data_IF_389176320038
#
_entry.id   IF_389176320038
#
_cell.length_a   1.000
_cell.length_b   1.000
_cell.length_c   1.000
_cell.angle_alpha   90.00
_cell.angle_beta   90.00
_cell.angle_gamma   90.00
#
_symmetry.space_group_name_H-M   'P 1'
#
loop_
_entity.id
_entity.type
_entity.pdbx_description
1 polymer ?
#
# COMPACT_ATOMS: atom_id res chain seq x y z
N UNK A 1 4.02 15.68 46.99
CA UNK A 1 2.86 16.17 46.81
C UNK A 1 2.23 16.23 45.87
N UNK A 2 1.46 15.93 44.23
CA UNK A 2 0.21 15.51 45.26
C UNK A 2 0.01 14.44 44.20
N UNK A 3 -0.40 13.08 44.77
CA UNK A 3 -0.86 12.05 43.94
C UNK A 3 -2.62 11.99 44.02
N UNK A 4 -2.98 12.08 42.89
CA UNK A 4 -4.39 11.66 42.69
C UNK A 4 -4.95 10.78 41.94
N UNK A 5 -5.04 9.00 43.00
CA UNK A 5 -5.89 7.80 42.81
C UNK A 5 -7.73 8.38 42.66
N UNK A 6 -8.04 7.50 42.34
CA UNK A 6 -9.43 7.30 42.26
C UNK A 6 -10.15 7.65 40.74
N UNK A 7 -10.87 6.96 40.42
CA UNK A 7 -11.43 5.27 40.98
C UNK A 7 -12.49 4.82 39.73
N UNK A 8 -12.36 3.07 39.54
CA UNK A 8 -13.18 2.19 39.24
C UNK A 8 -15.15 2.58 39.49
N UNK A 9 -15.65 2.99 38.54
CA UNK A 9 -16.97 3.03 38.86
C UNK A 9 -18.19 1.92 37.81
N UNK A 10 -18.28 1.23 38.68
CA UNK A 10 -19.58 0.07 37.72
C UNK A 10 -20.75 0.54 37.62
N UNK A 11 -21.27 1.06 36.83
CA UNK A 11 -23.00 0.69 36.46
C UNK A 11 -23.35 0.57 35.05
N UNK A 12 -23.93 -0.15 35.19
CA UNK A 12 -25.12 -1.12 34.42
C UNK A 12 -25.03 -2.59 33.93
N UNK A 13 -25.33 -3.42 35.36
CA UNK A 13 -26.44 -4.34 35.03
C UNK A 13 -28.00 -3.86 35.36
N UNK A 14 -28.19 -4.30 34.47
CA UNK A 14 -29.82 -4.45 34.46
C UNK A 14 -29.99 -4.64 32.87
N UNK A 15 -30.96 -5.56 32.40
CA UNK A 15 -31.39 -5.94 31.20
C UNK A 15 -31.11 -7.65 30.57
N UNK A 16 -30.87 -8.38 31.58
CA UNK A 16 -31.17 -9.63 30.77
C UNK A 16 -32.33 -10.78 31.65
N UNK A 17 -33.53 -9.97 31.17
CA UNK A 17 -34.68 -11.06 32.00
C UNK A 17 -35.17 -11.38 30.45
N UNK A 18 -35.69 -12.31 30.02
CA UNK A 18 -36.41 -12.94 28.86
C UNK A 18 -35.92 -12.92 27.38
N UNK A 19 -35.27 -14.26 27.15
CA UNK A 19 -35.42 -15.31 26.55
C UNK A 19 -35.40 -17.01 26.53
N UNK A 20 -35.78 -17.61 27.80
CA UNK A 20 -35.34 -18.61 28.37
C UNK A 20 -36.19 -19.18 27.93
N UNK A 21 -36.93 -19.63 26.89
CA UNK A 21 -37.86 -20.97 27.20
C UNK A 21 -38.22 -21.10 25.44
N UNK A 22 -38.55 -22.47 25.27
CA UNK A 22 -38.75 -22.94 23.83
C UNK A 22 -37.09 -23.76 23.30
N UNK A 23 -36.22 -24.16 24.10
CA UNK A 23 -35.04 -24.81 23.38
C UNK A 23 -35.37 -25.94 24.63
N UNK A 24 -35.88 -26.60 24.96
CA UNK A 24 -35.86 -27.75 26.29
C UNK A 24 -36.94 -28.91 25.96
N UNK A 25 -37.14 -29.22 24.57
CA UNK A 25 -37.78 -30.57 24.12
C UNK A 25 -37.01 -31.35 23.08
N UNK A 26 -35.52 -32.04 23.34
CA UNK A 26 -35.27 -33.02 22.74
C UNK A 26 -34.29 -34.15 23.75
N UNK A 27 -34.33 -33.97 24.52
CA UNK A 27 -34.00 -35.63 25.38
C UNK A 27 -34.39 -36.60 25.15
N UNK A 28 -34.17 -37.40 24.20
CA UNK A 28 -34.36 -38.33 23.91
C UNK A 28 -32.86 -39.28 23.62
N UNK A 29 -33.08 -40.36 24.60
CA UNK A 29 -31.92 -41.45 24.99
C UNK A 29 -31.17 -41.61 23.59
N UNK A 30 -29.83 -41.91 23.81
CA UNK A 30 -29.09 -42.27 23.24
C UNK A 30 -28.08 -42.83 24.26
N UNK A 31 -28.44 -43.97 24.90
CA UNK A 31 -27.50 -44.80 25.34
C UNK A 31 -26.38 -45.36 24.57
N UNK A 32 -24.82 -45.72 24.75
CA UNK A 32 -23.76 -46.60 24.24
C UNK A 32 -23.49 -46.49 23.13
N UNK A 33 -22.99 -45.19 22.36
CA UNK A 33 -21.51 -45.18 21.51
C UNK A 33 -20.09 -45.25 22.49
N UNK A 34 -19.87 -46.38 22.32
CA UNK A 34 -18.51 -46.76 22.55
C UNK A 34 -17.97 -45.58 21.77
N UNK A 35 -16.80 -44.66 22.13
CA UNK A 35 -15.80 -43.90 21.62
C UNK A 35 -14.72 -44.24 21.29
N UNK A 36 -14.36 -44.66 20.07
CA UNK A 36 -12.68 -45.63 20.22
C UNK A 36 -11.70 -44.75 20.21
N UNK A 37 -10.88 -45.28 21.87
CA UNK A 37 -9.53 -44.57 22.22
C UNK A 37 -8.64 -44.49 21.36
N UNK A 38 -8.40 -43.02 20.98
CA UNK A 38 -7.69 -42.21 20.05
C UNK A 38 -6.49 -42.52 20.83
N UNK A 39 -5.46 -43.93 19.88
CA UNK A 39 -4.27 -44.13 19.64
C UNK A 39 -3.38 -42.99 20.44
N UNK A 40 -2.91 -42.67 21.51
CA UNK A 40 -1.89 -41.32 21.26
C UNK A 40 -0.54 -41.68 21.10
N UNK A 41 -0.50 -42.44 20.02
CA UNK A 41 0.54 -42.43 19.09
C UNK A 41 0.76 -41.83 17.55
N UNK A 42 -0.02 -41.00 17.74
CA UNK A 42 -0.14 -39.74 16.20
C UNK A 42 1.22 -39.38 16.46
N UNK A 43 2.45 -39.59 15.45
CA UNK A 43 3.32 -39.21 15.05
C UNK A 43 3.84 -37.70 15.64
N UNK A 44 4.66 -38.02 16.77
CA UNK A 44 6.04 -36.86 16.44
C UNK A 44 6.30 -36.26 14.97
N UNK A 45 5.58 -35.26 14.48
CA UNK A 45 6.02 -34.53 13.08
C UNK A 45 7.25 -34.16 13.63
N UNK A 46 8.10 -35.08 12.55
CA UNK A 46 9.52 -34.40 12.50
C UNK A 46 9.14 -33.03 11.82
N UNK A 47 9.40 -32.13 12.32
CA UNK A 47 10.12 -31.24 12.04
C UNK A 47 10.37 -31.45 10.74
N UNK A 48 10.13 -31.10 9.69
CA UNK A 48 10.94 -30.97 7.91
C UNK A 48 11.92 -30.20 7.84
N UNK A 49 12.89 -30.79 8.18
CA UNK A 49 14.02 -29.85 8.20
C UNK A 49 14.04 -28.57 7.09
N UNK A 50 13.64 -27.26 7.55
CA UNK A 50 13.40 -26.22 6.18
C UNK A 50 14.46 -26.91 4.87
N UNK A 51 13.94 -27.23 3.94
CA UNK A 51 14.59 -27.80 2.93
C UNK A 51 15.45 -26.45 2.72
N UNK A 52 16.55 -26.29 2.77
CA UNK A 52 17.63 -24.80 3.07
C UNK A 52 17.29 -24.27 0.94
N UNK A 53 16.68 -23.55 1.40
CA UNK A 53 16.40 -22.50 0.39
C UNK A 53 18.24 -21.94 -0.12
N UNK A 54 18.86 -22.11 -0.97
CA UNK A 54 19.94 -21.09 -1.67
C UNK A 54 19.70 -19.73 -1.52
N UNK A 55 20.53 -18.69 -0.81
CA UNK A 55 20.32 -17.20 -0.85
C UNK A 55 19.83 -16.75 -2.33
N UNK A 56 20.43 -17.17 -3.25
CA UNK A 56 20.05 -16.51 -4.46
C UNK A 56 18.88 -16.66 -5.34
N UNK A 57 18.01 -17.94 -4.79
CA UNK A 57 16.31 -18.22 -4.47
C UNK A 57 15.45 -16.78 -3.86
N UNK A 58 16.31 -16.22 -2.97
CA UNK A 58 15.61 -15.45 -1.79
C UNK A 58 14.64 -14.33 -2.85
N UNK A 59 13.82 -13.69 -2.09
CA UNK A 59 12.59 -12.94 -2.72
C UNK A 59 13.17 -11.68 -2.21
N UNK A 60 14.25 -12.05 -1.29
CA UNK A 60 15.81 -10.49 -0.46
C UNK A 60 16.33 -9.83 -1.44
N UNK A 61 17.04 -11.19 -2.11
CA UNK A 61 18.12 -10.83 -3.44
C UNK A 61 17.48 -9.56 -4.23
N UNK A 62 16.06 -10.54 -4.77
CA UNK A 62 15.50 -9.27 -5.64
C UNK A 62 15.03 -8.33 -5.51
N UNK A 63 14.99 -7.80 -3.77
CA UNK A 63 15.06 -6.52 -3.60
C UNK A 63 16.52 -5.64 -3.23
N UNK A 64 17.32 -6.57 -3.05
CA UNK A 64 18.70 -5.66 -3.14
C UNK A 64 18.90 -5.35 -4.64
N UNK A 65 18.78 -5.80 -5.34
CA UNK A 65 18.66 -6.00 -6.98
C UNK A 65 18.68 -4.60 -7.00
N UNK A 66 16.95 -4.99 -6.65
CA UNK A 66 15.74 -3.48 -7.34
C UNK A 66 16.86 -2.10 -6.52
N UNK A 67 16.81 -1.89 -5.30
CA UNK A 67 17.74 -0.98 -4.45
C UNK A 67 18.72 -0.24 -4.92
N UNK A 68 19.84 -1.71 -5.82
CA UNK A 68 21.39 -1.28 -6.69
C UNK A 68 20.70 -0.73 -7.79
N UNK A 69 19.73 -1.19 -8.38
CA UNK A 69 19.00 -0.38 -10.02
C UNK A 69 18.39 1.00 -9.88
N UNK A 70 17.96 0.99 -8.55
CA UNK A 70 17.17 2.34 -8.13
C UNK A 70 18.56 3.50 -8.06
N UNK A 71 19.68 3.02 -7.02
CA UNK A 71 20.65 4.03 -6.60
C UNK A 71 21.04 4.40 -7.76
N UNK A 72 21.63 3.58 -8.84
CA UNK A 72 22.25 3.44 -9.94
C UNK A 72 21.32 4.91 -10.87
N UNK A 73 20.27 4.72 -10.66
CA UNK A 73 19.09 5.94 -10.96
C UNK A 73 19.50 7.10 -10.53
N UNK A 74 19.72 6.94 -9.12
CA UNK A 74 19.68 7.95 -8.39
C UNK A 74 20.70 8.64 -8.58
N UNK A 75 22.05 7.77 -8.64
CA UNK A 75 23.52 8.72 -8.93
C UNK A 75 23.47 9.31 -10.40
N UNK A 76 22.98 8.53 -11.25
CA UNK A 76 22.73 9.45 -12.92
C UNK A 76 22.04 10.59 -12.70
N UNK A 77 20.68 10.75 -11.95
CA UNK A 77 19.83 12.18 -11.97
C UNK A 77 20.57 13.25 -11.38
N UNK A 78 21.35 12.45 -9.77
CA UNK A 78 22.03 13.26 -8.83
C UNK A 78 23.13 14.33 -10.31
N UNK A 79 23.94 13.29 -10.85
CA UNK A 79 25.03 13.69 -11.51
C UNK A 79 24.75 14.74 -12.74
N UNK A 80 23.73 14.27 -13.64
CA UNK A 80 22.82 15.25 -14.93
C UNK A 80 22.37 16.57 -14.17
N UNK A 81 21.64 16.38 -12.83
CA UNK A 81 21.33 17.66 -11.84
C UNK A 81 22.86 18.27 -11.75
N UNK A 82 23.76 18.05 -11.71
CA UNK A 82 24.90 19.15 -11.38
C UNK A 82 25.41 19.54 -12.52
N UNK A 83 25.52 19.10 -13.51
CA UNK A 83 26.24 19.31 -14.78
C UNK A 83 25.15 20.43 -15.41
N UNK A 84 24.19 20.31 -15.26
CA UNK A 84 22.91 21.41 -15.84
C UNK A 84 23.48 22.72 -15.17
N UNK A 85 23.85 22.23 -13.84
CA UNK A 85 24.33 23.62 -13.12
C UNK A 85 25.49 24.46 -13.13
N UNK A 86 26.46 23.21 -13.89
CA UNK A 86 27.89 23.86 -14.33
C UNK A 86 27.42 24.78 -15.84
N UNK A 87 27.03 24.35 -16.74
CA UNK A 87 26.59 24.62 -17.91
C UNK A 87 25.58 25.83 -18.29
N UNK A 88 25.23 26.77 -16.71
CA UNK A 88 24.75 28.22 -17.08
C UNK A 88 26.09 28.82 -16.87
N UNK A 89 26.79 29.59 -17.83
CA UNK A 89 26.99 30.85 -17.01
C UNK A 89 26.70 31.56 -15.78
N UNK A 90 27.21 31.27 -14.63
CA UNK A 90 26.81 32.68 -13.44
C UNK A 90 26.96 33.77 -14.51
N UNK A 91 25.55 34.81 -14.73
CA UNK A 91 25.76 36.31 -14.60
C UNK A 91 26.58 36.93 -14.42
N UNK A 92 27.70 37.30 -14.51
CA UNK A 92 28.76 38.17 -13.98
C UNK A 92 28.13 39.44 -13.30
N UNK A 93 27.75 39.43 -12.29
CA UNK A 93 27.57 40.88 -11.90
C UNK A 93 28.04 42.26 -12.23
N UNK A 94 27.35 42.85 -12.93
CA UNK A 94 27.23 44.36 -13.52
C UNK A 94 27.81 45.14 -12.28
N UNK A 95 28.71 45.53 -11.59
CA UNK A 95 29.18 46.46 -10.06
C UNK A 95 28.06 47.53 -10.94
N UNK A 96 26.98 47.48 -10.53
CA UNK A 96 26.21 48.85 -10.89
C UNK A 96 25.64 49.08 -9.03
N UNK A 97 25.62 49.51 -8.30
CA UNK A 97 25.02 50.16 -7.19
C UNK A 97 23.65 49.68 -6.50
N UNK A 98 23.29 48.65 -5.98
CA UNK A 98 22.15 48.05 -5.41
C UNK A 98 22.11 48.53 -3.63
N UNK A 99 21.05 48.94 -3.24
CA UNK A 99 21.14 49.35 -2.12
C UNK A 99 21.23 48.05 -0.85
N UNK A 100 21.78 48.10 0.38
CA UNK A 100 22.10 47.01 1.38
C UNK A 100 21.13 45.88 1.78
N UNK A 101 19.72 46.26 1.36
CA UNK A 101 18.46 45.60 1.67
C UNK A 101 17.87 44.36 0.58
N UNK A 102 18.67 44.55 -0.88
CA UNK A 102 18.35 43.25 -1.77
C UNK A 102 19.51 41.72 -1.29
N UNK A 103 20.63 42.41 -0.56
CA UNK A 103 21.23 41.25 -0.32
C UNK A 103 20.75 40.32 0.89
N UNK A 104 19.52 40.43 0.90
CA UNK A 104 18.62 39.34 2.02
C UNK A 104 17.65 38.58 0.61
N UNK A 105 17.94 39.13 -0.31
CA UNK A 105 16.73 38.65 -1.54
C UNK A 105 17.03 37.57 -2.88
N UNK A 106 18.14 37.17 -3.10
CA UNK A 106 18.91 36.66 -3.83
C UNK A 106 18.84 35.43 -3.63
N UNK A 107 18.43 34.81 -2.58
CA UNK A 107 18.56 33.46 -1.84
C UNK A 107 17.20 32.78 -2.53
N UNK A 108 16.80 33.40 -3.46
CA UNK A 108 15.77 32.04 -4.02
C UNK A 108 16.78 30.36 -4.11
N UNK A 109 16.63 30.00 -3.17
CA UNK A 109 17.57 29.16 -3.02
C UNK A 109 18.05 28.19 -4.50
N UNK A 110 18.98 28.48 -5.58
CA UNK A 110 19.46 27.36 -5.72
C UNK A 110 19.91 26.47 -4.59
N UNK A 111 19.58 25.06 -5.23
CA UNK A 111 20.22 24.00 -3.57
C UNK A 111 21.72 24.58 -3.96
N UNK A 112 22.47 24.66 -2.60
CA UNK A 112 23.81 24.65 -2.84
C UNK A 112 24.13 23.58 -2.75
N UNK A 113 25.72 23.73 -3.49
CA UNK A 113 26.65 22.98 -4.20
C UNK A 113 26.70 21.52 -3.21
N UNK A 114 26.77 22.20 -1.81
CA UNK A 114 26.78 21.35 -1.10
C UNK A 114 25.65 20.01 -1.02
N UNK A 115 24.35 20.71 -0.94
CA UNK A 115 22.84 19.76 -1.59
C UNK A 115 23.26 18.80 -2.34
N UNK A 116 23.88 19.31 -3.42
CA UNK A 116 24.20 18.19 -4.60
C UNK A 116 25.07 17.55 -4.70
N UNK A 117 26.27 17.59 -3.99
CA UNK A 117 27.36 16.85 -3.71
C UNK A 117 26.78 15.76 -2.86
N UNK A 118 25.70 16.24 -1.54
CA UNK A 118 25.47 15.23 -0.97
C UNK A 118 23.86 14.62 -1.30
N UNK A 119 23.86 14.79 -2.06
CA UNK A 119 22.67 14.46 -3.14
C UNK A 119 23.47 12.74 -4.23
N UNK A 120 24.40 13.06 -4.44
CA UNK A 120 25.44 12.30 -5.16
C UNK A 120 26.02 11.42 -4.40
N UNK A 121 26.29 11.71 -3.20
CA UNK A 121 27.28 10.89 -2.21
C UNK A 121 26.37 10.19 -1.94
N UNK A 122 24.97 10.28 -1.11
CA UNK A 122 24.34 9.67 -0.67
C UNK A 122 23.53 8.33 -1.75
N UNK A 123 23.53 9.04 -2.93
CA UNK A 123 23.00 7.90 -4.35
C UNK A 123 24.24 7.01 -4.10
N UNK A 124 25.79 7.34 -4.57
CA UNK A 124 26.49 6.45 -4.83
C UNK A 124 27.11 5.69 -3.65
N UNK A 125 26.92 6.11 -2.33
CA UNK A 125 27.07 5.28 -1.47
C UNK A 125 26.30 4.08 -1.26
N UNK A 126 25.11 4.23 -1.54
CA UNK A 126 23.95 3.39 -1.46
C UNK A 126 24.21 2.53 -2.64
N UNK A 127 24.51 2.70 -3.69
CA UNK A 127 24.85 1.87 -4.90
C UNK A 127 25.69 0.70 -4.91
N UNK A 128 27.37 1.79 -4.31
CA UNK A 128 28.03 0.77 -4.07
C UNK A 128 27.79 -0.52 -2.64
N UNK A 129 27.08 -0.15 -1.26
CA UNK A 129 26.75 -1.27 -0.56
C UNK A 129 25.54 -2.22 -1.03
N UNK A 130 24.51 -1.33 -1.84
CA UNK A 130 23.95 -2.66 -2.33
C UNK A 130 24.55 -3.49 -3.41
N UNK A 131 25.15 -2.74 -4.15
CA UNK A 131 25.76 -3.95 -5.10
C UNK A 131 26.93 -4.96 -4.26
N UNK A 132 27.32 -4.14 -3.08
CA UNK A 132 28.07 -5.51 -2.49
C UNK A 132 27.09 -6.70 -1.52
N UNK A 133 26.15 -6.13 -1.04
CA UNK A 133 25.09 -7.20 -0.52
C UNK A 133 24.63 -8.02 -1.68
N UNK A 134 24.33 -7.45 -2.50
CA UNK A 134 24.02 -8.23 -4.09
C UNK A 134 25.07 -9.44 -4.61
N UNK A 135 26.42 -8.67 -4.48
CA UNK A 135 27.91 -9.89 -4.66
C UNK A 135 27.64 -10.76 -3.65
N UNK A 136 27.50 -10.34 -2.59
CA UNK A 136 27.56 -11.52 -1.17
C UNK A 136 26.76 -12.60 -1.31
N UNK A 137 25.18 -12.02 -1.97
CA UNK A 137 24.69 -13.22 -1.69
C UNK A 137 24.92 -14.70 -3.58
N UNK A 138 25.18 -13.43 -4.17
CA UNK A 138 25.92 -14.07 -5.82
C UNK A 138 26.73 -15.31 -5.01
N UNK A 139 27.80 -14.62 -4.72
CA UNK A 139 29.20 -15.54 -4.72
C UNK A 139 29.03 -16.57 -3.78
N UNK A 140 27.63 -16.46 -2.67
CA UNK A 140 27.64 -17.57 -1.87
C UNK A 140 26.90 -18.79 -2.67
N UNK A 141 26.01 -18.37 -3.72
CA UNK A 141 25.16 -19.09 -4.40
C UNK A 141 26.22 -20.14 -5.52
N UNK A 142 27.93 -19.67 -5.51
CA UNK A 142 28.94 -19.82 -6.28
C UNK A 142 29.90 -20.70 -5.35
N UNK A 143 30.02 -20.10 -3.90
CA UNK A 143 31.40 -20.95 -2.92
C UNK A 143 30.35 -20.38 -1.94
N UNK A 144 30.35 -21.22 -1.37
CA UNK A 144 29.52 -20.98 0.20
C UNK A 144 30.68 -20.57 0.98
N UNK A 145 30.29 -19.50 1.67
CA UNK A 145 30.81 -18.33 2.58
C UNK A 145 30.09 -18.51 3.64
N UNK A 146 30.54 -19.61 4.79
CA UNK A 146 29.43 -19.74 5.91
C UNK A 146 29.43 -18.35 6.88
N UNK A 147 30.67 -17.75 6.93
CA UNK A 147 30.74 -16.45 7.48
C UNK A 147 29.67 -15.23 7.45
N UNK A 148 29.82 -14.79 5.42
CA UNK A 148 28.78 -13.87 5.22
C UNK A 148 27.51 -14.32 5.35
N UNK A 149 27.46 -15.54 4.73
CA UNK A 149 25.96 -15.88 5.17
C UNK A 149 25.50 -15.61 6.22
N UNK A 150 26.24 -16.48 7.32
CA UNK A 150 25.56 -15.66 9.19
C UNK A 150 24.97 -14.27 8.93
N UNK A 151 25.80 -13.48 8.32
CA UNK A 151 25.76 -12.01 8.62
C UNK A 151 24.11 -11.57 7.39
N UNK A 152 23.44 -12.52 6.51
CA UNK A 152 22.34 -12.67 6.02
C UNK A 152 21.05 -13.60 6.15
N UNK A 153 21.75 -14.85 6.83
CA UNK A 153 20.40 -15.43 6.88
C UNK A 153 19.45 -15.04 7.97
N UNK A 154 18.56 -15.34 7.64
CA UNK A 154 16.67 -15.30 8.21
C UNK A 154 17.20 -15.18 9.83
N UNK A 155 16.34 -13.70 10.17
CA UNK A 155 16.62 -13.08 11.49
C UNK A 155 17.66 -12.30 11.76
N UNK A 156 19.06 -12.53 10.77
CA UNK A 156 20.07 -11.53 11.11
C UNK A 156 20.33 -10.34 11.80
N UNK A 157 20.42 -10.08 13.05
CA UNK A 157 20.47 -8.82 13.46
C UNK A 157 21.81 -7.64 12.84
N UNK A 158 22.45 -8.37 11.74
CA UNK A 158 23.49 -7.60 11.54
C UNK A 158 22.56 -6.95 9.48
N UNK A 159 21.87 -8.10 9.42
CA UNK A 159 20.87 -7.92 7.76
C UNK A 159 19.95 -6.47 8.61
N UNK A 160 19.20 -6.51 9.42
CA UNK A 160 18.17 -4.98 9.70
C UNK A 160 19.22 -4.39 10.46
N UNK A 161 20.18 -4.88 11.17
CA UNK A 161 20.73 -2.93 11.27
C UNK A 161 21.42 -2.10 10.14
N UNK A 162 22.04 -2.90 9.08
CA UNK A 162 21.71 -2.41 7.18
C UNK A 162 20.76 -1.84 7.09
N UNK A 163 19.63 -2.57 7.15
CA UNK A 163 18.34 -2.08 6.30
C UNK A 163 17.73 -0.76 7.15
N UNK A 164 17.61 -0.84 8.39
CA UNK A 164 17.44 0.73 9.42
C UNK A 164 17.60 1.12 8.88
N UNK A 165 19.41 0.74 9.24
CA UNK A 165 20.44 2.61 9.13
C UNK A 165 20.38 3.28 7.62
N UNK A 166 20.27 2.04 6.53
CA UNK A 166 19.65 2.35 5.31
C UNK A 166 18.66 3.57 5.04
N UNK A 167 17.18 2.85 5.51
CA UNK A 167 15.63 3.29 5.81
C UNK A 167 16.16 4.85 6.39
N UNK A 168 16.80 4.90 7.55
CA UNK A 168 16.62 5.97 8.08
C UNK A 168 17.63 7.26 7.55
N UNK A 169 18.68 6.62 6.64
CA UNK A 169 19.35 7.47 5.38
C UNK A 169 18.61 7.97 4.07
N UNK A 170 18.08 7.31 3.65
CA UNK A 170 17.13 7.51 2.93
C UNK A 170 16.12 8.39 3.48
N UNK A 171 15.64 7.64 4.48
CA UNK A 171 14.64 9.18 5.05
C UNK A 171 14.99 10.66 4.98
N UNK A 172 15.73 10.74 5.93
CA UNK A 172 16.53 11.93 5.95
C UNK A 172 17.02 12.62 4.53
N UNK A 173 17.47 11.57 3.52
CA UNK A 173 17.98 12.46 2.19
C UNK A 173 17.05 12.86 1.25
N UNK A 174 15.68 11.62 1.14
CA UNK A 174 14.43 12.09 0.80
C UNK A 174 13.83 13.55 1.67
N UNK A 175 14.30 13.46 2.49
CA UNK A 175 13.40 14.96 3.37
C UNK A 175 13.98 16.14 3.19
N UNK A 176 15.73 16.11 2.73
CA UNK A 176 16.33 16.94 2.82
C UNK A 176 16.26 17.25 0.83
N UNK A 177 16.66 16.06 -0.30
CA UNK A 177 16.71 16.63 -1.23
C UNK A 177 15.77 17.04 -2.06
N UNK A 178 14.34 16.60 -1.56
CA UNK A 178 13.08 16.84 -2.55
C UNK A 178 12.40 17.75 -1.57
N UNK A 179 12.74 18.36 -0.52
CA UNK A 179 12.23 19.61 0.14
C UNK A 179 12.13 20.96 -1.15
N UNK A 180 11.50 21.89 -0.71
CA UNK A 180 11.15 22.75 -1.38
C UNK A 180 12.56 23.80 -1.54
N UNK A 181 13.15 23.53 -0.78
CA UNK A 181 15.00 23.78 -0.92
C UNK A 181 15.78 23.26 -0.85
N UNK A 182 15.69 21.93 -1.40
CA UNK A 182 16.84 21.36 -1.78
C UNK A 182 16.77 20.93 -3.15
N UNK A 183 17.49 19.93 -3.98
CA UNK A 183 17.43 19.74 -5.22
C UNK A 183 16.95 19.90 -5.99
N UNK A 184 15.94 19.21 -5.55
CA UNK A 184 14.52 18.86 -6.31
C UNK A 184 13.54 20.30 -6.86
N UNK A 185 13.03 20.46 -5.33
CA UNK A 185 13.26 21.99 -5.28
C UNK A 185 13.30 23.69 -6.29
N UNK A 186 14.25 22.86 -6.51
CA UNK A 186 14.69 24.55 -7.55
C UNK A 186 13.93 24.50 -9.06
N UNK A 187 13.21 24.07 -8.77
CA UNK A 187 11.75 24.14 -10.19
C UNK A 187 12.97 24.54 -11.60
N UNK A 188 13.59 23.58 -11.82
CA UNK A 188 14.15 22.92 -12.88
C UNK A 188 13.74 21.65 -13.31
N UNK A 189 12.70 21.50 -13.02
CA UNK A 189 11.81 19.68 -13.42
C UNK A 189 12.38 18.34 -13.84
N UNK A 190 13.43 18.52 -12.21
CA UNK A 190 14.59 17.22 -12.17
C UNK A 190 13.10 15.91 -11.45
N UNK A 191 12.41 15.68 -12.16
CA UNK A 191 11.10 14.60 -11.63
C UNK A 191 11.52 13.33 -11.07
N UNK A 192 12.87 13.16 -12.46
CA UNK A 192 13.49 11.96 -11.77
C UNK A 192 14.24 11.74 -10.70
N UNK A 193 14.81 12.78 -9.79
CA UNK A 193 15.47 12.84 -8.55
C UNK A 193 14.19 12.79 -7.50
N UNK A 194 13.12 13.06 -7.64
CA UNK A 194 11.98 13.07 -6.65
C UNK A 194 11.51 11.36 -6.93
N UNK A 195 11.36 11.31 -8.14
CA UNK A 195 10.78 9.75 -7.59
C UNK A 195 11.86 8.84 -7.58
N UNK A 196 13.19 8.63 -7.82
CA UNK A 196 13.94 8.08 -7.62
C UNK A 196 14.35 8.00 -6.29
N UNK A 197 14.19 9.19 -5.17
CA UNK A 197 14.49 9.43 -3.61
C UNK A 197 13.28 8.54 -3.02
N UNK A 198 12.57 9.13 -3.64
CA UNK A 198 11.22 8.50 -2.65
C UNK A 198 11.61 6.96 -2.98
N UNK A 199 11.25 6.16 -4.23
CA UNK A 199 10.76 4.70 -4.04
C UNK A 199 12.34 4.35 -3.95
N UNK A 200 13.66 4.54 -3.56
CA UNK A 200 14.63 4.60 -2.57
C UNK A 200 14.01 4.32 -1.26
N UNK A 201 13.59 5.01 -0.76
CA UNK A 201 12.98 4.90 0.42
C UNK A 201 12.01 3.73 0.66
N UNK A 202 11.21 4.08 -0.17
CA UNK A 202 10.11 3.06 0.01
C UNK A 202 10.95 1.38 -0.19
N UNK A 203 10.92 1.33 -0.85
CA UNK A 203 11.98 -0.05 -1.10
C UNK A 203 12.73 -0.08 0.28
N UNK A 204 13.82 0.26 0.81
CA UNK A 204 14.23 0.41 2.10
C UNK A 204 13.00 0.17 3.11
N UNK A 205 12.45 0.64 3.48
CA UNK A 205 11.10 0.42 4.75
C UNK A 205 10.57 -0.66 3.85
N UNK A 206 10.01 -1.20 2.53
CA UNK A 206 9.37 -2.45 2.58
C UNK A 206 10.64 -3.99 2.97
N UNK A 207 11.97 -3.42 2.42
CA UNK A 207 12.41 -4.50 2.99
C UNK A 207 12.80 -4.80 4.69
N UNK A 208 12.16 -3.15 5.44
CA UNK A 208 12.22 -3.95 7.01
C UNK A 208 11.39 -5.01 7.54
N UNK A 209 9.83 -4.79 6.39
CA UNK A 209 9.03 -5.63 6.34
C UNK A 209 9.20 -6.57 5.78
N UNK A 210 9.66 -7.43 4.78
CA UNK A 210 10.78 -8.24 4.14
C UNK A 210 11.38 -9.44 5.36
N UNK A 211 12.40 -8.39 5.83
CA UNK A 211 12.93 -9.21 7.11
C UNK A 211 12.17 -9.88 8.25
N UNK A 212 11.49 -8.70 8.82
CA UNK A 212 10.71 -8.85 9.68
C UNK A 212 9.73 -10.31 9.47
N UNK A 213 9.19 -10.39 8.24
CA UNK A 213 8.47 -11.44 7.96
C UNK A 213 9.68 -12.86 8.09
N UNK A 214 10.35 -12.82 7.36
CA UNK A 214 11.36 -13.74 7.13
C UNK A 214 12.07 -14.33 8.91
N UNK A 215 12.24 -12.82 9.64
CA UNK A 215 12.51 -13.41 11.25
C UNK A 215 11.39 -14.38 11.87
N UNK A 216 10.24 -14.77 11.40
CA UNK A 216 8.91 -15.70 11.72
C UNK A 216 8.81 -14.59 12.99
N UNK A 217 8.90 -13.14 12.74
CA UNK A 217 8.30 -12.04 14.10
C UNK A 217 6.67 -11.96 13.87
N UNK A 218 6.33 -13.27 14.82
CA UNK A 218 4.39 -13.41 14.89
C UNK A 218 4.05 -12.55 14.79
N UNK A 219 3.96 -11.25 15.66
CA UNK A 219 3.25 -9.94 16.09
C UNK A 219 3.29 -9.73 14.57
N UNK A 220 4.08 -9.78 13.92
CA UNK A 220 4.08 -8.68 12.34
C UNK A 220 3.68 -9.72 11.49
N UNK A 221 3.54 -10.91 11.52
CA UNK A 221 2.97 -11.78 10.79
C UNK A 221 1.25 -11.83 11.26
N UNK A 222 1.10 -11.93 12.42
CA UNK A 222 -0.30 -12.15 12.60
C UNK A 222 -1.10 -10.12 12.64
N UNK A 223 -0.02 -9.31 12.49
CA UNK A 223 -0.73 -8.37 12.18
C UNK A 223 -1.16 -7.76 10.80
N UNK A 224 0.32 -8.18 9.68
CA UNK A 224 -0.45 -8.61 8.20
C UNK A 224 -1.44 -9.23 7.84
N UNK A 225 -1.40 -10.08 8.57
CA UNK A 225 -2.84 -11.68 8.08
C UNK A 225 -4.03 -10.88 9.08
N UNK A 226 -4.07 -10.71 10.22
CA UNK A 226 -5.38 -9.79 11.04
C UNK A 226 -5.79 -8.75 10.09
N UNK A 227 -4.92 -7.68 8.94
CA UNK A 227 -5.46 -6.71 8.78
C UNK A 227 -6.68 -7.08 7.73
N UNK A 228 -7.38 -7.02 7.28
CA UNK A 228 -9.24 -6.72 7.10
C UNK A 228 -8.81 -6.93 5.37
N UNK A 229 -9.01 -7.60 4.59
CA UNK A 229 -9.38 -7.15 3.33
C UNK A 229 -8.54 -6.36 2.82
N UNK A 230 -9.14 -5.09 2.32
CA UNK A 230 -8.52 -3.61 1.78
C UNK A 230 -7.97 -2.64 2.54
N UNK A 231 -8.07 -2.77 4.07
CA UNK A 231 -7.57 -2.17 5.25
C UNK A 231 -6.25 -0.97 4.33
N UNK A 232 -5.49 -2.11 4.19
CA UNK A 232 -3.83 -1.80 3.83
C UNK A 232 -3.97 -0.52 2.75
N UNK A 233 -5.29 -1.05 1.90
CA UNK A 233 -5.10 -0.17 0.41
C UNK A 233 -5.81 1.44 1.11
N UNK A 234 -6.58 1.77 1.96
CA UNK A 234 -7.64 2.51 2.39
C UNK A 234 -6.12 3.58 2.93
N UNK A 235 -5.66 2.82 3.88
CA UNK A 235 -4.38 3.12 5.36
C UNK A 235 -3.51 3.71 4.26
N UNK A 236 -2.90 4.00 3.17
CA UNK A 236 -1.92 4.06 1.97
C UNK A 236 -2.59 5.30 0.99
N UNK A 237 -4.00 4.76 0.94
CA UNK A 237 -4.83 6.32 0.23
C UNK A 237 -4.48 7.58 1.27
N UNK A 238 -5.05 7.26 2.65
CA UNK A 238 -4.84 8.22 3.52
C UNK A 238 -3.82 8.80 3.73
N UNK A 239 -2.38 8.23 3.80
CA UNK A 239 -0.90 8.67 4.03
C UNK A 239 -0.35 9.41 3.26
N UNK A 240 -1.00 8.84 1.67
CA UNK A 240 -0.38 9.47 0.55
C UNK A 240 -0.93 10.92 0.07
N UNK A 241 -2.28 11.11 0.24
CA UNK A 241 -3.33 11.74 0.15
C UNK A 241 -3.02 13.29 1.00
N UNK A 242 -2.64 13.02 2.32
CA UNK A 242 -2.47 13.50 3.59
C UNK A 242 -1.36 14.27 3.56
N UNK A 243 -0.02 13.24 3.10
CA UNK A 243 1.20 14.59 2.82
C UNK A 243 1.05 15.10 1.31
N UNK A 244 0.20 14.98 0.51
CA UNK A 244 -0.20 15.48 -0.36
C UNK A 244 -1.18 17.11 -0.70
N UNK A 245 -1.98 17.29 0.07
CA UNK A 245 -2.56 18.10 0.74
C UNK A 245 -1.80 18.96 1.63
N UNK A 246 -0.98 18.47 2.79
CA UNK A 246 -0.03 19.41 3.17
C UNK A 246 1.24 20.06 1.88
N UNK A 247 1.65 19.28 1.08
CA UNK A 247 2.36 19.84 -0.34
C UNK A 247 1.66 21.11 -0.55
N UNK A 248 -0.34 20.58 -1.03
CA UNK A 248 -0.58 21.46 -1.76
C UNK A 248 -0.72 22.64 -0.95
N UNK A 249 -0.86 23.09 0.50
CA UNK A 249 -1.45 23.66 1.46
C UNK A 249 -0.25 24.61 1.34
N UNK A 250 0.89 23.92 1.27
CA UNK A 250 2.24 24.99 1.79
C UNK A 250 2.62 25.24 0.66
N UNK A 251 2.66 24.72 -0.68
CA UNK A 251 2.62 25.52 -2.18
C UNK A 251 1.78 26.73 -2.41
N UNK A 252 0.42 26.72 -1.88
CA UNK A 252 -0.25 27.41 -1.78
C UNK A 252 0.17 28.78 -0.81
N UNK A 253 0.26 28.51 0.43
CA UNK A 253 1.15 29.68 1.01
C UNK A 253 2.28 30.20 0.60
N UNK A 254 3.33 29.58 0.07
CA UNK A 254 4.44 29.90 -0.81
C UNK A 254 3.93 30.81 -1.63
N UNK A 255 2.58 31.16 -2.27
CA UNK A 255 2.65 32.03 -3.46
C UNK A 255 1.90 32.62 -2.77
N UNK A 256 1.76 33.15 -1.67
CA UNK A 256 1.26 34.44 -0.69
C UNK A 256 2.30 35.34 -0.46
N UNK A 257 3.26 34.17 0.03
CA UNK A 257 4.44 34.92 0.93
C UNK A 257 5.64 35.47 0.05
N UNK A 258 5.67 35.26 -1.48
CA UNK A 258 6.26 35.47 -2.18
C UNK A 258 5.67 36.81 -3.40
N UNK A 259 4.66 37.28 -2.80
CA UNK A 259 4.50 38.64 -3.54
C UNK A 259 5.22 39.56 -3.36
N UNK A 260 6.50 39.51 -2.52
CA UNK A 260 7.64 40.43 -2.90
C UNK A 260 8.17 40.60 -3.83
N UNK A 261 8.86 39.09 -4.36
CA UNK A 261 9.73 38.82 -5.14
C UNK A 261 9.30 38.16 -6.46
N UNK A 262 8.97 39.00 -7.49
CA UNK A 262 8.11 38.84 -8.78
C UNK A 262 9.28 38.10 -9.82
N UNK A 263 10.45 38.13 -9.36
CA UNK A 263 11.50 37.68 -10.68
C UNK A 263 11.63 36.00 -9.94
N UNK A 264 10.91 35.60 -9.15
CA UNK A 264 10.93 34.17 -8.64
C UNK A 264 10.16 33.24 -10.10
N UNK A 265 10.96 32.31 -10.51
CA UNK A 265 10.30 31.43 -11.41
C UNK A 265 9.26 30.21 -11.08
N UNK A 266 9.24 30.29 -9.65
CA UNK A 266 8.19 29.35 -9.13
C UNK A 266 7.03 30.52 -8.57
N UNK A 267 7.54 31.19 -8.21
CA UNK A 267 6.17 32.21 -8.29
C UNK A 267 5.41 32.65 -9.23
N UNK A 268 6.16 32.64 -10.75
CA UNK A 268 5.79 32.98 -11.98
C UNK A 268 4.64 32.13 -12.20
N UNK A 269 5.30 30.71 -12.18
CA UNK A 269 4.71 29.08 -12.43
C UNK A 269 3.68 28.89 -11.64
N UNK A 270 3.63 29.29 -10.47
CA UNK A 270 2.50 29.33 -9.81
C UNK A 270 1.58 30.44 -9.13
N UNK A 271 1.94 31.18 -9.86
CA UNK A 271 0.54 32.51 -10.28
C UNK A 271 -0.14 32.51 -11.49
N UNK A 272 0.51 31.73 -12.03
CA UNK A 272 0.05 31.12 -13.61
C UNK A 272 -1.13 30.04 -13.67
N UNK A 273 -1.47 29.02 -12.45
CA UNK A 273 -2.03 28.60 -11.92
C UNK A 273 -3.44 28.98 -11.87
N UNK A 274 -4.43 28.51 -12.46
CA UNK A 274 -5.61 29.20 -11.98
C UNK A 274 -6.32 28.78 -10.85
N UNK A 275 -6.75 29.42 -10.07
CA UNK A 275 -7.70 28.91 -9.00
C UNK A 275 -8.60 28.11 -8.72
N UNK A 276 -9.14 27.48 -9.69
CA UNK A 276 -10.36 26.23 -9.87
C UNK A 276 -9.06 25.24 -9.74
N UNK A 277 -7.79 24.99 -10.16
CA UNK A 277 -7.25 24.17 -10.13
C UNK A 277 -6.70 23.69 -8.31
N UNK A 278 -6.27 24.97 -7.65
CA UNK A 278 -5.90 24.83 -6.13
C UNK A 278 -7.28 24.11 -5.58
N UNK A 279 -8.30 24.70 -6.03
CA UNK A 279 -9.94 23.86 -5.38
C UNK A 279 -9.76 23.05 -5.54
N UNK A 280 -9.95 22.65 -6.59
CA UNK A 280 -10.10 20.86 -7.31
C UNK A 280 -8.77 20.18 -6.58
N UNK A 281 -7.76 20.72 -6.30
CA UNK A 281 -6.86 19.54 -5.75
C UNK A 281 -7.26 19.18 -4.29
N UNK A 282 -7.45 20.56 -3.78
CA UNK A 282 -8.42 20.57 -1.94
C UNK A 282 -9.48 19.54 -1.92
N UNK A 283 -10.47 20.15 -3.10
CA UNK A 283 -11.47 19.22 -3.01
C UNK A 283 -10.85 17.41 -3.08
N UNK A 284 -10.39 17.28 -4.21
CA UNK A 284 -9.59 15.68 -4.54
C UNK A 284 -9.23 15.37 -3.13
N UNK A 285 -8.17 16.10 -2.10
CA UNK A 285 -7.78 15.11 -0.96
C UNK A 285 -8.81 15.18 -0.24
N UNK A 286 -9.63 16.16 0.52
CA UNK A 286 -10.44 16.29 1.30
C UNK A 286 -11.43 15.12 0.82
N UNK A 287 -11.82 14.61 -0.08
CA UNK A 287 -12.61 13.80 -0.62
C UNK A 287 -12.38 12.32 -0.76
N UNK A 288 -10.57 12.50 -0.86
CA UNK A 288 -10.20 10.83 -0.72
C UNK A 288 -9.96 10.73 0.99
N UNK A 289 -9.44 11.84 1.69
CA UNK A 289 -9.14 11.68 2.87
C UNK A 289 -10.50 10.97 3.91
N UNK A 290 -11.79 11.49 3.75
CA UNK A 290 -12.87 11.42 3.91
C UNK A 290 -13.19 9.77 3.56
N UNK A 291 -12.97 9.24 2.74
CA UNK A 291 -13.42 8.23 2.17
C UNK A 291 -12.28 7.21 2.63
N UNK A 292 -11.01 7.26 2.68
CA UNK A 292 -9.90 6.67 3.60
C UNK A 292 -10.00 6.64 4.90
N UNK A 293 -10.50 7.58 5.68
CA UNK A 293 -10.76 7.32 6.88
C UNK A 293 -11.70 6.50 6.95
N UNK A 294 -13.10 6.80 6.74
CA UNK A 294 -14.62 6.16 6.37
C UNK A 294 -14.30 4.46 6.61
N UNK A 295 -13.79 4.35 5.28
CA UNK A 295 -13.49 2.75 5.27
C UNK A 295 -12.63 2.14 5.56
N UNK A 296 -11.17 2.97 6.23
CA UNK A 296 -10.20 2.69 6.62
C UNK A 296 -10.88 2.31 8.40
N UNK A 297 -11.63 3.00 9.10
CA UNK A 297 -12.40 2.73 10.49
C UNK A 297 -13.21 1.61 10.42
N UNK A 298 -14.02 1.41 9.00
CA UNK A 298 -14.66 0.59 9.16
C UNK A 298 -14.06 -0.79 9.07
N UNK A 299 -13.09 -1.25 8.46
CA UNK A 299 -12.43 -2.41 7.69
C UNK A 299 -11.56 -2.38 9.20
N UNK A 300 -11.06 -1.41 9.90
CA UNK A 300 -9.96 -1.82 11.20
C UNK A 300 -11.23 -2.39 12.18
N UNK A 301 -12.11 -1.79 12.69
CA UNK A 301 -12.90 -2.15 13.86
C UNK A 301 -14.28 -2.90 13.20
N UNK A 302 -14.02 -3.76 11.99
CA UNK A 302 -15.15 -5.08 12.00
C UNK A 302 -14.65 -6.01 13.04
N UNK A 303 -16.01 -6.46 13.41
CA UNK A 303 -16.05 -7.45 14.66
C UNK A 303 -15.53 -8.75 13.85
N UNK A 304 -14.83 -9.78 15.00
CA UNK A 304 -13.77 -10.81 14.73
C UNK A 304 -15.05 -11.97 14.44
N UNK A 305 -16.32 -12.13 14.67
CA UNK A 305 -17.29 -12.84 14.54
C UNK A 305 -17.57 -13.46 12.96
N UNK A 306 -17.22 -12.13 12.23
CA UNK A 306 -17.87 -11.60 10.37
C UNK A 306 -16.36 -11.74 10.00
N UNK A 307 -14.82 -12.19 10.65
CA UNK A 307 -13.96 -12.62 10.01
C UNK A 307 -13.45 -13.83 9.53
N UNK A 308 -13.61 -14.53 10.52
CA UNK A 308 -13.65 -16.10 9.88
C UNK A 308 -14.36 -16.47 8.45
N UNK A 309 -15.67 -16.03 8.47
CA UNK A 309 -16.31 -16.02 6.93
C UNK A 309 -16.21 -14.86 5.90
N UNK A 310 -14.86 -13.61 6.33
CA UNK A 310 -15.01 -12.45 5.28
C UNK A 310 -15.92 -11.99 4.41
N UNK A 311 -17.37 -12.24 5.46
CA UNK A 311 -18.69 -11.50 4.64
C UNK A 311 -19.04 -10.30 4.53
N UNK A 312 -18.51 -9.36 3.41
CA UNK A 312 -19.41 -7.85 3.27
C UNK A 312 -20.27 -8.15 2.95
N UNK A 313 -21.06 -7.69 3.47
CA UNK A 313 -22.62 -7.00 2.99
C UNK A 313 -22.64 -6.29 1.49
N UNK A 314 -23.79 -6.86 0.74
CA UNK A 314 -23.81 -6.53 -0.67
C UNK A 314 -23.67 -4.83 -0.59
N UNK A 315 -24.29 -4.47 0.32
CA UNK A 315 -24.57 -2.58 0.45
C UNK A 315 -23.28 -1.98 0.42
N UNK A 316 -22.32 -2.16 1.61
CA UNK A 316 -21.33 -2.13 1.77
C UNK A 316 -20.10 -2.24 0.58
N UNK A 317 -19.77 -3.44 0.07
CA UNK A 317 -19.28 -3.60 -1.25
C UNK A 317 -19.68 -2.75 -2.40
N UNK A 318 -20.97 -2.94 -2.30
CA UNK A 318 -20.98 -2.16 -3.38
C UNK A 318 -20.64 -0.29 -3.06
N UNK A 319 -21.41 0.31 -2.08
CA UNK A 319 -20.72 1.52 -1.91
C UNK A 319 -19.01 1.63 -1.93
N UNK A 320 -18.24 0.63 -1.47
CA UNK A 320 -17.03 0.97 -1.22
C UNK A 320 -16.33 1.09 -2.92
N UNK A 321 -17.12 0.28 -4.04
CA UNK A 321 -16.94 -0.20 -5.01
C UNK A 321 -17.03 1.38 -6.04
N UNK A 322 -18.25 2.15 -5.66
CA UNK A 322 -18.82 3.24 -5.85
C UNK A 322 -17.56 4.34 -5.38
N UNK A 323 -17.13 4.60 -4.33
CA UNK A 323 -16.30 5.11 -3.42
C UNK A 323 -15.29 5.10 -4.16
N UNK A 324 -14.27 4.00 -4.40
CA UNK A 324 -13.22 3.45 -5.10
C UNK A 324 -13.18 4.20 -6.47
N UNK A 325 -14.31 4.36 -7.13
CA UNK A 325 -14.67 4.73 -9.06
C UNK A 325 -14.57 5.77 -8.83
N UNK A 326 -15.33 6.56 -8.10
CA UNK A 326 -14.97 7.82 -7.77
C UNK A 326 -14.19 8.39 -7.47
N UNK A 327 -12.87 7.95 -6.49
CA UNK A 327 -11.46 7.84 -5.97
C UNK A 327 -10.57 7.82 -7.88
N UNK A 328 -10.79 6.92 -8.09
CA UNK A 328 -10.45 6.88 -9.45
C UNK A 328 -10.20 8.16 -10.47
N UNK A 329 -11.31 8.36 -11.14
CA UNK A 329 -11.55 9.05 -11.92
C UNK A 329 -11.44 10.62 -11.18
N UNK A 330 -11.40 10.91 -10.10
CA UNK A 330 -10.76 12.38 -9.21
C UNK A 330 -9.14 12.16 -9.58
N UNK A 331 -8.71 11.27 -9.04
CA UNK A 331 -7.13 11.08 -8.78
C UNK A 331 -6.14 11.19 -10.53
N UNK A 332 -7.10 10.27 -11.49
CA UNK A 332 -6.56 10.37 -12.59
C UNK A 332 -6.32 11.51 -13.32
N UNK A 333 -7.79 12.67 -12.90
CA UNK A 333 -7.65 14.30 -13.76
C UNK A 333 -7.39 15.01 -12.79
N UNK A 334 -6.71 14.64 -11.28
CA UNK A 334 -5.44 15.56 -10.53
C UNK A 334 -4.33 15.31 -10.91
N UNK A 335 -4.20 14.02 -11.60
CA UNK A 335 -3.10 14.00 -11.85
C UNK A 335 -2.54 14.79 -13.88
N UNK A 336 -3.82 14.33 -14.07
CA UNK A 336 -3.66 14.94 -15.76
C UNK A 336 -3.23 16.54 -16.17
N UNK A 337 -4.55 17.12 -14.41
CA UNK A 337 -4.70 18.12 -14.85
C UNK A 337 -3.01 19.19 -14.28
N UNK A 338 -2.74 18.37 -12.92
CA UNK A 338 -1.91 18.92 -11.94
C UNK A 338 -0.53 18.80 -12.37
N UNK A 339 -0.33 17.96 -13.23
CA UNK A 339 1.45 17.37 -13.76
C UNK A 339 2.03 17.71 -15.36
N UNK A 340 0.47 18.28 -16.04
CA UNK A 340 0.74 19.32 -17.10
C UNK A 340 0.93 20.68 -16.92
N UNK A 341 1.80 21.30 -16.39
CA UNK A 341 1.51 22.80 -16.57
C UNK A 341 0.46 23.25 -15.36
N UNK A 342 0.46 21.96 -14.28
CA UNK A 342 -0.31 22.79 -12.91
C UNK A 342 0.56 22.60 -12.08
N UNK A 343 -0.87 22.88 -10.70
CA UNK A 343 -0.06 23.04 -9.43
C UNK A 343 1.26 22.03 -8.45
N UNK A 344 1.13 20.96 -9.52
CA UNK A 344 2.18 20.11 -8.67
C UNK A 344 3.32 20.05 -9.88
N UNK A 345 3.00 20.65 -11.22
CA UNK A 345 4.00 20.39 -11.96
C UNK A 345 5.44 20.61 -11.82
N UNK A 346 5.81 21.74 -11.33
CA UNK A 346 7.32 22.33 -10.62
C UNK A 346 8.16 21.88 -9.40
N UNK A 347 6.73 21.39 -8.73
CA UNK A 347 7.26 21.39 -7.49
C UNK A 347 7.12 19.44 -7.31
N UNK A 348 8.19 19.01 -6.90
CA UNK A 348 8.50 17.36 -6.94
C UNK A 348 7.90 16.95 -5.48
N UNK A 349 7.77 17.48 -4.61
CA UNK A 349 6.94 16.60 -3.49
C UNK A 349 4.96 16.77 -3.67
N UNK A 350 4.82 17.84 -4.61
CA UNK A 350 3.42 17.57 -5.16
C UNK A 350 3.40 16.53 -6.10
N UNK A 351 4.62 16.97 -7.18
CA UNK A 351 4.49 16.18 -8.38
C UNK A 351 3.82 14.35 -7.70
N UNK A 352 5.37 14.27 -6.47
CA UNK A 352 5.22 12.73 -6.56
C UNK A 352 3.96 12.12 -5.35
N UNK A 353 3.55 13.14 -5.03
CA UNK A 353 2.75 12.73 -3.98
C UNK A 353 1.16 12.34 -4.94
N UNK A 354 0.98 13.27 -6.10
CA UNK A 354 0.20 13.09 -6.25
C UNK A 354 -0.04 12.14 -7.58
N UNK A 355 0.83 11.69 -7.93
CA UNK A 355 1.22 10.18 -8.29
C UNK A 355 1.10 8.79 -7.60
N UNK A 356 1.79 9.36 -6.32
CA UNK A 356 1.61 8.30 -5.21
C UNK A 356 0.50 8.23 -4.88
N UNK A 357 -0.83 9.00 -4.65
CA UNK A 357 -1.82 8.92 -3.95
C UNK A 357 -3.07 8.18 -5.57
N UNK A 358 -2.32 8.70 -6.58
CA UNK A 358 -2.99 8.38 -7.60
C UNK A 358 -2.69 6.72 -7.89
N UNK A 359 -1.62 5.85 -7.89
CA UNK A 359 -0.83 5.19 -7.37
C UNK A 359 -2.03 3.91 -6.59
N UNK A 360 -1.76 4.16 -5.28
CA UNK A 360 -2.51 3.71 -4.21
C UNK A 360 -3.98 3.76 -4.52
N UNK A 361 -4.33 4.87 -5.08
CA UNK A 361 -5.55 4.64 -5.58
C UNK A 361 -6.03 3.27 -7.00
N UNK A 362 -5.51 3.73 -8.11
CA UNK A 362 -5.12 2.23 -8.54
C UNK A 362 -5.61 0.88 -8.29
N UNK A 363 -3.92 0.90 -7.30
CA UNK A 363 -3.48 -0.12 -6.69
C UNK A 363 -5.16 -1.17 -5.81
N UNK A 364 -5.90 0.04 -5.19
CA UNK A 364 -6.76 -0.39 -4.09
C UNK A 364 -8.03 -0.51 -4.92
N UNK A 365 -8.22 -0.35 -6.44
CA UNK A 365 -9.21 -0.05 -7.34
C UNK A 365 -9.20 -1.57 -7.97
N UNK A 366 -8.15 -1.75 -8.36
CA UNK A 366 -7.42 -3.13 -8.73
C UNK A 366 -8.18 -4.32 -8.12
N UNK A 367 -7.50 -3.88 -6.88
CA UNK A 367 -8.00 -4.97 -5.71
C UNK A 367 -9.21 -5.24 -5.57
N UNK A 368 -9.80 -4.28 -5.44
CA UNK A 368 -11.33 -4.03 -5.43
C UNK A 368 -12.08 -4.68 -6.28
N UNK A 369 -11.50 -4.67 -7.77
CA UNK A 369 -11.97 -5.71 -9.40
C UNK A 369 -11.70 -7.10 -8.50
N UNK A 370 -10.64 -7.36 -8.56
CA UNK A 370 -10.07 -9.09 -8.23
C UNK A 370 -11.49 -9.56 -7.68
N UNK A 371 -11.87 -8.87 -5.92
CA UNK A 371 -12.09 -9.53 -5.23
C UNK A 371 -14.14 -9.87 -6.14
N UNK A 372 -14.19 -8.23 -6.66
CA UNK A 372 -15.74 -8.76 -7.59
C UNK A 372 -15.90 -9.59 -8.30
N UNK A 373 -14.66 -9.76 -9.17
CA UNK A 373 -14.82 -11.03 -9.83
C UNK A 373 -14.77 -12.39 -9.42
N UNK A 374 -13.78 -12.60 -8.21
CA UNK A 374 -13.56 -13.63 -7.48
C UNK A 374 -15.56 -14.23 -6.56
N UNK A 375 -16.34 -13.15 -6.46
CA UNK A 375 -17.19 -13.13 -5.96
C UNK A 375 -18.78 -13.68 -6.64
N UNK A 376 -18.24 -13.03 -8.34
CA UNK A 376 -19.36 -13.46 -9.13
C UNK A 376 -19.32 -14.82 -9.92
N UNK A 377 -17.69 -14.94 -10.13
CA UNK A 377 -17.77 -16.47 -9.78
C UNK A 377 -18.10 -17.35 -9.20
N UNK A 378 -17.60 -16.82 -8.04
CA UNK A 378 -18.37 -18.47 -6.65
C UNK A 378 -19.99 -18.30 -6.45
N UNK A 379 -20.40 -17.22 -6.76
CA UNK A 379 -21.74 -16.85 -7.17
C UNK A 379 -23.03 -17.48 -8.74
N UNK A 380 -21.91 -17.47 -9.74
CA UNK A 380 -22.22 -18.20 -10.73
C UNK A 380 -22.07 -19.99 -10.68
N UNK A 381 -20.93 -20.08 -10.10
CA UNK A 381 -20.52 -21.22 -9.54
C UNK A 381 -21.66 -21.91 -8.68
N UNK A 382 -22.61 -21.39 -7.70
CA UNK A 382 -23.57 -21.98 -6.93
C UNK A 382 -24.51 -22.17 -7.26
N UNK A 383 -24.86 -21.20 -8.18
CA UNK A 383 -26.05 -20.99 -9.41
C UNK A 383 -25.81 -22.12 -10.51
N UNK A 384 -24.87 -22.30 -10.88
CA UNK A 384 -24.77 -24.15 -11.27
C UNK A 384 -24.99 -25.11 -10.69
N UNK A 385 -24.75 -25.36 -9.55
CA UNK A 385 -24.37 -26.22 -8.55
C UNK A 385 -25.91 -26.42 -8.13
N UNK A 386 -27.20 -25.85 -7.95
CA UNK A 386 -28.03 -25.41 -7.77
C UNK A 386 -29.30 -26.36 -8.46
N UNK A 387 -28.56 -25.60 -9.96
CA UNK A 387 -29.14 -25.74 -11.39
C UNK A 387 -29.09 -27.41 -11.66
N UNK A 388 -27.42 -27.66 -11.29
CA UNK A 388 -28.06 -29.38 -11.60
C UNK A 388 -28.19 -30.23 -10.43
N UNK A 389 -28.69 -29.98 -9.59
CA UNK A 389 -29.11 -30.29 -8.68
C UNK A 389 -30.62 -30.41 -8.59
N UNK A 390 -31.18 -29.37 -9.15
CA UNK A 390 -32.44 -29.59 -9.67
C UNK A 390 -33.35 -30.47 -10.73
N UNK A 391 -32.07 -30.27 -11.65
CA UNK A 391 -31.70 -30.95 -13.14
C UNK A 391 -31.83 -32.68 -12.52
N UNK A 392 -31.36 -32.87 -11.90
CA UNK A 392 -30.72 -34.37 -10.91
C UNK A 392 -32.29 -34.70 -10.55
N UNK A 393 -32.87 -33.96 -9.57
CA UNK A 393 -34.36 -34.05 -8.96
C UNK A 393 -35.03 -34.48 -9.68
N UNK A 394 -34.96 -33.51 -10.58
CA UNK A 394 -36.23 -33.90 -11.79
C UNK A 394 -36.58 -35.24 -12.94
N UNK A 395 -35.25 -35.45 -13.60
CA UNK A 395 -34.64 -36.31 -14.44
C UNK A 395 -35.38 -37.71 -13.37
N UNK A 396 -35.60 -38.03 -12.20
CA UNK A 396 -36.39 -39.58 -12.11
C UNK A 396 -38.04 -39.16 -12.37
N UNK A 397 -38.07 -37.95 -12.25
CA UNK A 397 -39.81 -37.87 -12.18
C UNK A 397 -39.72 -38.20 -14.11
N UNK A 398 -39.52 -37.63 -14.66
CA UNK A 398 -40.08 -37.88 -15.87
C UNK A 398 -39.76 -39.22 -16.42
N UNK A 399 -38.97 -40.20 -16.01
CA UNK A 399 -38.98 -41.64 -16.42
C UNK A 399 -39.65 -41.92 -15.21
N UNK A 400 -40.59 -42.05 -14.32
CA UNK A 400 -41.96 -42.54 -13.80
C UNK A 400 -43.13 -42.00 -14.71
N UNK A 401 -43.09 -40.76 -14.93
CA UNK A 401 -44.36 -40.42 -15.91
C UNK A 401 -44.57 -40.86 -17.08
N UNK A 402 -43.02 -41.42 -17.78
CA UNK A 402 -43.10 -42.29 -19.09
C UNK A 402 -43.40 -43.18 -18.59
N UNK A 403 -43.39 -44.28 -18.11
CA UNK A 403 -44.14 -45.34 -17.55
C UNK A 403 -44.94 -45.94 -17.15
N UNK A 404 -45.63 -44.92 -16.25
CA UNK A 404 -47.20 -44.93 -16.40
C UNK A 404 -48.55 -44.74 -17.36
N UNK A 405 -47.81 -43.90 -18.30
CA UNK A 405 -48.13 -43.16 -19.50
C UNK A 405 -47.95 -44.50 -20.40
N UNK A 406 -47.21 -45.41 -20.62
CA UNK A 406 -47.08 -46.44 -21.46
C UNK A 406 -47.64 -47.60 -20.54
N UNK A 407 -47.33 -48.16 -19.59
CA UNK A 407 -48.52 -49.30 -18.50
C UNK A 407 -50.07 -48.68 -19.08
N UNK A 408 -50.73 -47.56 -19.12
CA UNK A 408 -52.19 -47.13 -19.29
C UNK A 408 -52.47 -47.22 -20.44
N UNK A 409 -51.73 -47.45 -21.84
CA UNK A 409 -51.72 -47.48 -23.16
C UNK A 409 -51.59 -48.80 -23.40
N UNK A 410 -50.71 -49.99 -22.65
CA UNK A 410 -51.42 -51.38 -23.02
C UNK A 410 -52.14 -52.07 -22.77
N UNK A 411 -53.23 -51.29 -21.20
CA UNK A 411 -53.94 -51.89 -20.53
C UNK A 411 -55.56 -51.48 -20.95
N UNK A 412 -55.51 -50.75 -21.98
CA UNK A 412 -56.92 -50.12 -23.08
C UNK A 412 -56.55 -50.87 -24.45
N UNK A 413 -55.78 -52.09 -25.02
CA UNK A 413 -56.19 -52.90 -25.96
C UNK A 413 -56.44 -54.31 -25.64
N UNK A 414 -56.34 -54.50 -24.50
CA UNK A 414 -57.29 -55.59 -24.12
C UNK A 414 -58.36 -56.64 -23.65
N UNK A 415 -59.17 -55.18 -24.23
CA UNK A 415 -60.54 -55.82 -23.95
C UNK A 415 -61.56 -55.14 -25.41
N UNK A 416 -61.28 -56.02 -26.44
CA UNK A 416 -62.31 -56.34 -27.59
C UNK A 416 -62.84 -57.72 -27.74
N UNK A 417 -63.71 -58.54 -27.23
CA UNK A 417 -63.31 -59.61 -27.87
C UNK A 417 -64.47 -59.97 -29.38
#
# INVERSE_FOLDING_TARGET
MTSISLGTGRLFEDGEEQIGSVVERCEGNLDDVSLPSRNSNEASEEFESEEYLPLLKSTRLKHYLKLAILSALAVVSSYDSDLENKALPLPQPKEDIIPDFMNLESNVLEADRDERIYCLVVSSVSLLYHLCIVMIHVIDGIYPLQKMRKAFDNGSHVEIFVIAMSSVWWFIATCINTSLKGVAGDGKGQYNLYFVHWICLFVNIHMVEIWLVAANHESIYQSIKSWPNRAPGFIMIFICTLACMLSILDLRQYGTVFRGNPDNSLFVTLQSVANSQWEFFIIACVTSLAISIAFGLMEVFRKEDYYIHNIKSTTEFSLEGISLTILFFIWITATAVGTTDGVTSEVGNGYFLTWASTIAVIQTYVTWIKDWRRNVREVSMQQYKDYRRSQELVEPMSGVMGKTLLSDEEEKQEVEP
#
